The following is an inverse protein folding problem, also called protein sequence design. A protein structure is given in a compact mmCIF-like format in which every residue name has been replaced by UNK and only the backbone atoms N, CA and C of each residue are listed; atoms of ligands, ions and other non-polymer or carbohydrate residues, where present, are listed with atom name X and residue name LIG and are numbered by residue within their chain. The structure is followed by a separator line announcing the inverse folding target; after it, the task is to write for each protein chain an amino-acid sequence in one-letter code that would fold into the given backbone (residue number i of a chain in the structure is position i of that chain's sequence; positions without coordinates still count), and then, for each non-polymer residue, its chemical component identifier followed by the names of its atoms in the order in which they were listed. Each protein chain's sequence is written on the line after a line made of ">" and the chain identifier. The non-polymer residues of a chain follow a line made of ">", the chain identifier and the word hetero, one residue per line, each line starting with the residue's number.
data_IF_514599405496
#
_entry.id   IF_514599405496
#
_cell.length_a   1.000
_cell.length_b   1.000
_cell.length_c   1.000
_cell.angle_alpha   90.00
_cell.angle_beta   90.00
_cell.angle_gamma   90.00
#
_symmetry.space_group_name_H-M   'P 1'
#
loop_
_entity.id
_entity.type
_entity.pdbx_description
1 polymer ?
#
# COMPACT_ATOMS: atom_id res chain seq x y z
N UNK A 1 9.91 -2.32 -11.78
CA UNK A 1 11.33 -2.46 -10.62
C UNK A 1 9.96 -2.67 -9.47
N UNK A 2 8.63 -3.43 -10.04
CA UNK A 2 7.85 -3.90 -8.99
C UNK A 2 8.02 -5.83 -8.26
N UNK A 3 9.05 -5.98 -9.50
CA UNK A 3 9.54 -7.75 -9.32
C UNK A 3 10.19 -8.00 -8.48
N UNK A 4 10.49 -7.07 -7.16
CA UNK A 4 11.38 -7.99 -6.18
C UNK A 4 10.33 -7.32 -4.48
N UNK A 5 9.37 -7.57 -4.51
CA UNK A 5 8.89 -6.87 -3.76
C UNK A 5 8.43 -8.52 -2.61
N UNK A 6 8.67 -8.93 -1.67
CA UNK A 6 8.56 -9.39 -0.49
C UNK A 6 7.29 -10.14 -0.37
N UNK A 7 6.85 -11.36 0.26
CA UNK A 7 5.95 -12.25 0.24
C UNK A 7 4.74 -10.93 1.75
N UNK A 8 5.77 -10.74 2.10
CA UNK A 8 5.11 -9.75 3.14
C UNK A 8 4.68 -8.22 2.68
N UNK A 9 5.42 -8.11 1.71
CA UNK A 9 4.84 -6.58 1.06
C UNK A 9 3.81 -6.58 0.21
N UNK A 10 3.51 -8.04 -0.64
CA UNK A 10 2.74 -8.38 -1.67
C UNK A 10 1.14 -8.46 -0.37
N UNK A 11 1.68 -8.99 0.88
CA UNK A 11 0.67 -8.97 1.22
C UNK A 11 -0.37 -7.92 2.07
N UNK A 12 0.60 -6.78 2.32
CA UNK A 12 0.24 -5.78 2.90
C UNK A 12 -0.18 -4.78 2.07
N UNK A 13 0.41 -5.03 0.81
CA UNK A 13 -0.55 -4.01 -0.57
C UNK A 13 -1.82 -4.96 -0.91
N UNK A 14 -2.26 -6.39 -0.68
CA UNK A 14 -3.47 -6.56 -0.84
C UNK A 14 -4.12 -6.48 -0.12
N UNK A 15 -3.92 -6.16 1.67
CA UNK A 15 -4.74 -5.84 2.41
C UNK A 15 -5.00 -4.44 2.38
N UNK A 16 -3.98 -3.37 2.24
CA UNK A 16 -4.79 -1.98 1.31
C UNK A 16 -5.57 -1.76 0.44
N UNK A 17 -5.78 -3.21 -0.72
CA UNK A 17 -6.64 -3.00 -1.85
C UNK A 17 -8.14 -3.70 -0.95
N UNK A 18 -8.28 -4.28 -0.05
CA UNK A 18 -9.30 -4.66 0.44
C UNK A 18 -9.94 -3.55 1.25
N UNK A 19 -9.08 -2.94 2.11
CA UNK A 19 -9.52 -2.17 3.17
C UNK A 19 -10.12 -0.56 2.56
N UNK A 20 -10.01 -0.69 1.05
CA UNK A 20 -10.49 1.07 0.52
C UNK A 20 -11.87 1.25 0.24
N UNK A 21 -12.87 0.03 0.67
CA UNK A 21 -14.12 -0.21 0.76
C UNK A 21 -14.15 1.08 1.85
N UNK A 22 -13.46 1.35 3.47
CA UNK A 22 -13.52 1.91 4.44
C UNK A 22 -13.69 2.93 3.88
N UNK A 23 -14.56 3.85 4.01
CA UNK A 23 -14.30 5.62 3.91
C UNK A 23 -13.56 6.06 5.05
N UNK A 24 -12.47 6.12 5.46
CA UNK A 24 -11.62 6.84 6.20
C UNK A 24 -11.15 8.25 5.24
N UNK A 25 -10.66 9.32 6.36
CA UNK A 25 -10.26 10.46 5.55
C UNK A 25 -8.66 9.73 5.76
N UNK A 26 -7.78 11.02 4.65
CA UNK A 26 -6.45 10.46 4.50
C UNK A 26 -5.72 10.37 6.04
N UNK A 27 -5.99 10.93 6.96
CA UNK A 27 -5.41 10.86 8.08
C UNK A 27 -5.33 9.91 9.01
N UNK A 28 -7.15 9.57 9.07
CA UNK A 28 -6.71 7.79 9.45
C UNK A 28 -6.75 6.91 8.75
N UNK A 29 -6.44 6.68 7.12
CA UNK A 29 -6.25 5.92 6.64
C UNK A 29 -4.33 5.81 6.73
N UNK A 30 -4.07 6.64 6.72
CA UNK A 30 -2.59 6.79 7.16
C UNK A 30 -2.29 6.23 8.69
N UNK A 31 -3.04 6.03 9.45
CA UNK A 31 -2.61 5.29 11.07
C UNK A 31 -2.74 4.06 10.50
N UNK A 32 -3.89 3.93 10.29
CA UNK A 32 -4.13 2.62 9.97
C UNK A 32 -3.05 1.82 8.62
N UNK A 33 -2.66 2.34 7.64
CA UNK A 33 -1.21 1.89 6.63
C UNK A 33 -0.38 1.24 8.41
N UNK A 34 0.29 2.33 8.84
CA UNK A 34 1.08 1.71 10.36
C UNK A 34 0.41 0.72 11.33
N UNK A 35 -0.44 0.32 10.94
CA UNK A 35 -1.65 -0.84 12.18
C UNK A 35 -1.10 -1.76 11.46
N UNK A 36 -1.39 -1.77 10.21
CA UNK A 36 -1.33 -2.67 9.32
C UNK A 36 0.05 -3.76 9.03
N UNK A 37 0.90 -2.74 8.76
CA UNK A 37 2.40 -3.06 8.92
C UNK A 37 2.83 -4.02 10.04
N UNK A 38 2.19 -3.28 11.46
CA UNK A 38 2.74 -3.98 12.15
C UNK A 38 2.11 -5.11 12.81
N UNK A 39 0.45 -5.18 12.58
CA UNK A 39 -0.02 -6.76 12.28
C UNK A 39 0.37 -7.45 11.47
N UNK A 40 1.06 -7.48 10.45
CA UNK A 40 1.59 -8.22 9.07
C UNK A 40 2.81 -8.70 9.38
N UNK A 41 3.59 -8.04 10.71
CA UNK A 41 5.00 -8.17 10.93
C UNK A 41 6.32 -7.67 9.96
N UNK A 42 5.63 -6.31 9.53
CA UNK A 42 6.44 -6.03 8.17
C UNK A 42 6.87 -4.68 8.62
N UNK A 43 8.52 -4.73 8.86
CA UNK A 43 9.07 -3.47 9.11
C UNK A 43 8.39 -2.08 8.23
N UNK A 44 8.26 -0.85 9.02
CA UNK A 44 7.00 0.00 8.40
C UNK A 44 7.90 0.97 6.91
N UNK A 45 9.51 0.72 7.01
CA UNK A 45 10.20 1.10 6.19
C UNK A 45 9.94 0.34 4.88
N UNK A 46 9.88 -1.08 5.15
CA UNK A 46 9.45 -1.77 3.69
C UNK A 46 8.08 -1.84 3.28
N UNK A 47 7.11 -1.42 4.24
CA UNK A 47 5.94 -1.63 3.93
C UNK A 47 5.17 0.03 3.36
N UNK A 48 5.83 1.09 3.85
CA UNK A 48 5.50 1.73 2.77
C UNK A 48 6.51 2.11 1.26
N UNK A 49 7.69 1.50 1.85
CA UNK A 49 8.35 1.45 0.16
C UNK A 49 7.76 0.26 -0.98
N UNK A 50 7.17 -0.75 -0.49
CA UNK A 50 6.15 -1.18 -1.08
C UNK A 50 4.89 -0.35 -1.97
N UNK A 51 3.84 0.37 -1.42
CA UNK A 51 3.54 1.12 -1.67
C UNK A 51 3.91 2.61 -2.65
N UNK A 52 4.90 2.87 -2.54
CA UNK A 52 5.71 3.76 -3.42
C UNK A 52 6.22 3.19 -4.67
N UNK A 53 6.89 2.25 -4.44
CA UNK A 53 7.22 0.92 -5.45
C UNK A 53 6.23 0.64 -6.33
N UNK A 54 5.23 0.09 -5.73
CA UNK A 54 3.64 -0.22 -6.55
C UNK A 54 3.30 1.22 -7.56
N UNK A 55 2.87 2.29 -6.60
CA UNK A 55 2.20 3.70 -7.58
C UNK A 55 3.20 4.64 -8.28
N UNK A 56 4.12 4.84 -7.76
CA UNK A 56 5.11 5.90 -8.45
C UNK A 56 6.47 5.30 -9.23
N UNK A 57 7.18 4.42 -8.52
CA UNK A 57 8.23 3.12 -8.98
C UNK A 57 9.64 3.85 -8.25
N UNK A 58 9.35 4.90 -7.02
CA UNK A 58 10.48 5.11 -5.89
C UNK A 58 10.20 4.43 -4.69
N UNK A 59 11.19 4.38 -3.48
CA UNK A 59 11.01 3.60 -2.29
C UNK A 59 10.47 4.61 -1.32
N UNK A 60 10.37 5.83 -1.77
CA UNK A 60 9.60 6.83 -1.31
C UNK A 60 8.97 8.05 -1.43
N UNK A 61 8.30 8.68 -1.11
CA UNK A 61 6.70 9.44 -1.52
C UNK A 61 6.43 10.31 -0.76
N UNK A 62 5.54 11.21 -1.00
CA UNK A 62 4.75 11.72 0.22
C UNK A 62 4.01 11.15 1.09
N UNK A 63 2.60 11.71 1.99
CA UNK A 63 2.21 10.84 3.14
C UNK A 63 1.28 9.91 1.87
N UNK A 64 1.84 8.07 2.42
CA UNK A 64 1.04 7.42 1.78
C UNK A 64 -0.63 7.07 1.75
N UNK A 65 -1.22 8.16 2.86
CA UNK A 65 -2.52 8.05 3.10
C UNK A 65 -3.27 8.94 1.88
N UNK A 66 -2.78 10.00 2.03
CA UNK A 66 -3.04 11.09 0.92
C UNK A 66 -3.06 10.64 -0.13
N UNK A 67 -1.70 10.06 -0.67
CA UNK A 67 -1.02 9.63 -1.97
C UNK A 67 -2.36 8.24 -2.37
N UNK A 68 -2.65 7.65 -1.74
CA UNK A 68 -3.70 6.66 -1.96
C UNK A 68 -5.07 6.86 -2.45
N UNK A 69 -5.45 7.74 -1.43
CA UNK A 69 -7.16 8.20 -1.63
C UNK A 69 -7.43 9.70 -2.67
N UNK A 70 -5.78 9.99 -2.85
CA UNK A 70 -5.73 11.33 -4.04
C UNK A 70 -6.11 10.59 -5.24
N UNK A 71 -5.85 9.20 -5.44
CA UNK A 71 -5.97 8.41 -6.40
C UNK A 71 -7.22 7.74 -6.84
N UNK A 72 -7.91 7.14 -8.10
CA UNK A 72 -9.31 6.55 -8.25
C UNK A 72 -8.84 5.36 -7.71
N UNK A 73 -9.20 4.94 -6.66
CA UNK A 73 -10.08 3.28 -5.88
C UNK A 73 -9.56 2.20 -6.80
N UNK A 74 -10.17 1.78 -7.82
CA UNK A 74 -10.58 0.91 -8.76
C UNK A 74 -8.76 0.53 -9.51
N UNK A 75 -8.19 1.60 -9.38
CA UNK A 75 -7.06 1.97 -10.31
C UNK A 75 -5.70 1.17 -9.45
N UNK A 76 -6.21 1.82 -7.78
CA UNK A 76 -5.25 1.06 -6.32
C UNK A 76 -5.41 0.07 -6.37
N UNK A 77 -6.72 -0.78 -6.52
CA UNK A 77 -7.39 -1.86 -6.02
C UNK A 77 -6.76 -2.71 -7.07
N UNK A 78 -6.66 -2.52 -8.43
CA UNK A 78 -6.24 -3.33 -9.52
C UNK A 78 -4.84 -3.32 -9.54
N UNK A 79 -4.03 -2.34 -9.32
CA UNK A 79 -2.58 -2.45 -9.21
C UNK A 79 -2.16 -3.23 -8.61
N UNK A 80 -2.33 -2.98 -6.80
CA UNK A 80 -2.23 -3.82 -5.76
C UNK A 80 -2.55 -5.19 -5.62
N UNK A 81 -3.37 -5.97 -6.14
CA UNK A 81 -3.68 -7.42 -6.64
C UNK A 81 -3.15 -8.15 -7.68
N UNK A 82 -2.67 -6.86 -8.62
CA UNK A 82 -1.61 -7.45 -10.11
C UNK A 82 -0.33 -7.74 -9.70
N UNK A 83 -0.01 -7.41 -8.54
CA UNK A 83 1.36 -7.55 -7.97
C UNK A 83 1.77 -9.00 -7.77
N UNK A 84 0.88 -9.35 -7.46
CA UNK A 84 1.53 -11.34 -6.97
C UNK A 84 0.98 -12.03 -8.25
N UNK A 85 1.00 -11.60 -9.79
CA UNK A 85 0.42 -12.50 -10.77
C UNK A 85 2.15 -12.21 -11.45
N UNK A 86 3.52 -11.84 -10.70
CA UNK A 86 4.46 -11.94 -11.44
C UNK A 86 5.87 -12.04 -10.78
#
# INVERSE_FOLDING_TARGET
>A
EAKKLSKEQKNYLQKIAMELEKKLNPEDFQKELYVWSKELAIPSKDAFAAIYLALIGKDHGPKAGWLILSLDKEFIKKRFLEIDKN
#
